data_IF_722570535505
#
_entry.id   IF_722570535505
#
_cell.length_a   1.000
_cell.length_b   1.000
_cell.length_c   1.000
_cell.angle_alpha   90.00
_cell.angle_beta   90.00
_cell.angle_gamma   90.00
#
_symmetry.space_group_name_H-M   'P 1'
#
loop_
_entity.id
_entity.type
_entity.pdbx_description
1 polymer ?
#
# COMPACT_ATOMS: atom_id res chain seq x y z
N UNK A 1 25.85 5.83 -37.62
CA UNK A 1 27.59 6.23 -37.36
C UNK A 1 26.56 7.58 -35.95
N UNK A 2 27.77 7.28 -34.92
CA UNK A 2 27.55 8.03 -33.95
C UNK A 2 26.31 7.67 -32.83
N UNK A 3 26.26 7.06 -31.74
CA UNK A 3 27.37 7.08 -30.60
C UNK A 3 27.92 8.04 -29.52
N UNK A 4 26.79 7.88 -28.43
CA UNK A 4 27.46 8.89 -27.59
C UNK A 4 26.38 8.28 -26.35
N UNK A 5 26.90 6.91 -25.51
CA UNK A 5 27.80 7.42 -24.25
C UNK A 5 26.63 7.34 -23.10
N UNK A 6 26.93 5.94 -22.19
CA UNK A 6 26.62 6.14 -20.74
C UNK A 6 26.68 6.95 -19.69
N UNK A 7 26.11 7.30 -18.62
CA UNK A 7 27.12 7.76 -17.34
C UNK A 7 25.72 6.77 -16.47
N UNK A 8 26.84 6.22 -15.75
CA UNK A 8 26.69 5.12 -14.57
C UNK A 8 27.36 6.36 -13.40
N UNK A 9 26.41 5.97 -12.67
CA UNK A 9 26.71 6.57 -11.37
C UNK A 9 26.23 6.05 -10.17
N UNK A 10 27.37 4.18 -9.69
CA UNK A 10 27.06 3.94 -8.34
C UNK A 10 27.56 4.67 -7.26
N UNK A 11 26.63 4.34 -6.43
CA UNK A 11 26.62 4.95 -4.92
C UNK A 11 26.38 3.59 -4.50
N UNK A 12 27.31 2.88 -4.04
CA UNK A 12 27.54 2.42 -3.06
C UNK A 12 27.13 2.89 -1.55
N UNK A 13 26.58 2.36 -0.57
CA UNK A 13 27.13 2.49 1.02
C UNK A 13 25.51 1.87 1.53
N UNK A 14 25.14 0.61 2.56
CA UNK A 14 25.69 -0.07 3.78
C UNK A 14 25.31 0.90 4.62
N UNK A 15 24.24 0.48 4.97
CA UNK A 15 24.20 0.64 6.72
C UNK A 15 22.97 -0.54 7.13
N UNK A 16 23.80 -1.77 7.33
CA UNK A 16 23.45 -2.51 7.88
C UNK A 16 23.32 -2.03 9.50
N UNK A 17 22.24 -2.00 10.24
CA UNK A 17 21.83 -1.32 11.50
C UNK A 17 21.66 -2.94 12.50
N UNK A 18 22.78 -3.43 13.32
CA UNK A 18 23.24 -4.59 14.34
C UNK A 18 23.59 -3.55 15.60
N UNK A 19 21.71 -3.63 15.78
CA UNK A 19 21.50 -3.30 17.36
C UNK A 19 22.00 -4.58 18.33
N UNK A 20 23.51 -3.98 19.37
CA UNK A 20 24.62 -4.19 19.55
C UNK A 20 24.16 -3.99 20.99
N UNK A 21 23.03 -5.43 21.49
CA UNK A 21 22.69 -4.78 23.20
C UNK A 21 24.22 -5.53 23.64
N UNK A 22 24.88 -5.10 24.93
CA UNK A 22 25.78 -5.29 25.38
C UNK A 22 25.18 -6.01 26.47
N UNK A 23 25.83 -7.30 26.96
CA UNK A 23 25.91 -7.97 27.71
C UNK A 23 27.52 -8.38 28.10
N UNK A 24 27.80 -7.81 29.30
CA UNK A 24 28.86 -8.15 30.33
C UNK A 24 28.68 -9.16 31.01
N UNK A 25 29.73 -9.97 30.41
CA UNK A 25 29.58 -11.36 31.27
C UNK A 25 31.45 -11.61 31.80
N UNK A 26 31.94 -11.35 33.22
CA UNK A 26 32.86 -11.97 33.83
C UNK A 26 32.75 -12.35 35.24
N UNK A 27 32.07 -13.73 35.68
CA UNK A 27 33.07 -13.71 37.15
C UNK A 27 32.68 -15.24 36.97
N UNK A 28 33.99 -15.72 37.15
CA UNK A 28 34.05 -17.51 37.29
C UNK A 28 33.96 -17.92 38.66
N UNK A 29 33.10 -18.94 38.37
CA UNK A 29 33.41 -20.18 40.02
C UNK A 29 33.75 -21.42 39.27
N UNK A 30 33.61 -22.45 40.13
CA UNK A 30 33.58 -23.78 39.64
C UNK A 30 32.45 -25.23 40.56
N UNK A 31 32.57 -25.63 40.15
CA UNK A 31 32.19 -27.26 40.86
C UNK A 31 30.56 -27.64 40.46
N UNK A 32 29.95 -28.95 40.26
CA UNK A 32 29.09 -29.20 40.06
C UNK A 32 28.38 -30.14 39.01
N UNK A 33 28.92 -31.34 38.97
CA UNK A 33 28.49 -32.58 38.38
C UNK A 33 26.75 -33.04 39.04
N UNK A 34 25.66 -32.91 38.13
CA UNK A 34 25.07 -33.94 37.83
C UNK A 34 23.95 -34.06 36.80
N UNK A 35 23.50 -35.57 36.40
CA UNK A 35 22.47 -35.68 35.45
C UNK A 35 21.32 -34.66 34.84
N UNK A 36 20.93 -35.01 33.93
CA UNK A 36 19.63 -35.70 33.43
C UNK A 36 18.97 -34.19 32.99
N UNK A 37 18.07 -34.14 31.53
CA UNK A 37 16.80 -33.43 30.93
C UNK A 37 16.70 -32.19 30.87
N UNK A 38 17.96 -31.25 30.28
CA UNK A 38 17.27 -30.13 29.68
C UNK A 38 16.73 -29.96 28.25
N UNK A 39 15.72 -30.06 28.68
CA UNK A 39 14.28 -30.02 27.85
C UNK A 39 14.34 -28.70 27.15
N UNK A 40 15.14 -28.38 26.05
CA UNK A 40 15.08 -27.41 24.80
C UNK A 40 13.48 -26.52 24.82
N UNK A 41 13.03 -25.94 25.86
CA UNK A 41 12.08 -25.16 25.75
C UNK A 41 12.34 -24.10 24.45
N UNK A 42 11.73 -24.64 23.66
CA UNK A 42 11.62 -23.73 22.32
C UNK A 42 10.85 -22.80 22.66
N UNK A 43 10.69 -21.43 23.01
CA UNK A 43 9.73 -20.47 22.78
C UNK A 43 9.14 -20.75 21.71
N UNK A 44 8.06 -20.59 21.49
CA UNK A 44 7.18 -20.33 20.34
C UNK A 44 7.18 -19.27 19.85
N UNK A 45 7.94 -18.87 18.80
CA UNK A 45 7.95 -17.96 17.84
C UNK A 45 6.24 -17.36 17.65
N UNK A 46 6.34 -16.36 18.64
CA UNK A 46 4.50 -15.36 19.02
C UNK A 46 4.23 -14.60 17.39
N UNK A 47 3.95 -15.73 16.46
CA UNK A 47 3.24 -14.75 14.93
C UNK A 47 2.50 -13.93 15.82
N UNK A 48 2.63 -12.35 15.62
CA UNK A 48 1.74 -11.18 16.13
C UNK A 48 0.08 -11.86 15.80
N UNK A 49 -0.40 -11.95 17.15
CA UNK A 49 -1.67 -12.65 17.04
C UNK A 49 -2.74 -11.84 15.82
N UNK A 50 -3.55 -12.45 15.22
CA UNK A 50 -4.47 -11.66 14.25
C UNK A 50 -5.43 -10.93 14.64
N UNK A 51 -5.48 -10.64 16.49
CA UNK A 51 -6.43 -9.82 16.90
C UNK A 51 -6.18 -9.00 17.44
N UNK A 52 -5.12 -8.39 17.47
CA UNK A 52 -4.58 -6.62 17.47
C UNK A 52 -5.18 -5.94 16.48
N UNK A 53 -6.84 -5.47 16.29
CA UNK A 53 -6.59 -4.61 15.41
C UNK A 53 -6.00 -3.39 15.59
N UNK A 54 -5.26 -2.87 15.41
CA UNK A 54 -4.31 -1.85 15.53
C UNK A 54 -4.95 -0.41 15.15
N UNK A 55 -4.50 0.15 16.50
CA UNK A 55 -5.81 1.18 17.18
C UNK A 55 -5.23 2.42 16.24
N UNK A 56 -4.36 2.05 15.15
CA UNK A 56 -3.78 3.14 14.56
C UNK A 56 -4.90 3.95 14.15
N UNK A 57 -6.00 4.77 14.56
CA UNK A 57 -6.60 5.66 14.18
C UNK A 57 -5.78 7.13 12.93
N UNK A 58 -6.60 6.93 11.76
CA UNK A 58 -5.50 7.81 11.29
C UNK A 58 -5.67 8.93 11.94
N UNK A 59 -4.21 9.95 12.22
CA UNK A 59 -3.65 11.30 12.67
C UNK A 59 -4.64 11.83 11.26
N UNK A 60 -5.70 12.89 11.67
CA UNK A 60 -6.33 13.78 10.47
C UNK A 60 -5.54 14.86 10.75
N UNK A 61 -4.53 15.31 11.00
CA UNK A 61 -3.84 16.57 11.18
C UNK A 61 -1.84 15.88 10.99
N UNK A 62 -1.36 16.53 10.36
CA UNK A 62 0.61 16.64 10.52
C UNK A 62 0.37 17.16 12.08
N UNK A 63 1.65 17.05 12.76
CA UNK A 63 2.29 17.74 13.88
C UNK A 63 1.81 19.13 14.49
N UNK A 64 1.41 19.58 13.45
CA UNK A 64 1.27 21.21 12.83
C UNK A 64 -0.28 21.68 13.12
N UNK A 65 -1.03 20.41 13.12
CA UNK A 65 -2.63 20.51 13.10
C UNK A 65 -3.54 21.35 11.45
N UNK A 66 -2.49 21.93 10.88
CA UNK A 66 -2.92 22.36 9.63
C UNK A 66 -2.93 21.67 8.67
N UNK A 67 -2.67 20.89 7.83
CA UNK A 67 -2.29 19.36 6.87
C UNK A 67 -2.65 18.18 7.62
N UNK A 68 -4.30 17.88 6.69
CA UNK A 68 -4.43 16.61 6.78
C UNK A 68 -3.62 15.54 6.04
N UNK A 69 -2.94 14.57 6.43
CA UNK A 69 -1.62 14.17 5.27
C UNK A 69 -2.55 12.58 4.69
N UNK A 70 -2.70 12.55 3.48
CA UNK A 70 -3.13 10.87 2.52
C UNK A 70 -2.28 9.85 2.90
N UNK A 71 -3.19 9.03 3.03
CA UNK A 71 -1.95 7.58 3.20
C UNK A 71 -1.45 8.07 1.52
N UNK A 72 -0.30 7.59 1.61
CA UNK A 72 -0.10 7.57 0.04
C UNK A 72 -0.10 6.03 -0.32
N UNK A 73 -0.30 5.14 0.20
CA UNK A 73 -0.20 3.74 -0.52
C UNK A 73 -1.78 3.61 -1.36
N UNK A 74 -2.84 4.07 -0.77
CA UNK A 74 -4.05 4.84 -1.25
C UNK A 74 -4.10 5.45 -2.86
N UNK A 75 -3.32 6.20 -2.85
CA UNK A 75 -3.11 7.41 -3.91
C UNK A 75 -2.05 6.44 -4.92
N UNK A 76 -1.13 5.66 -4.70
CA UNK A 76 -0.29 4.55 -5.83
C UNK A 76 -1.38 3.56 -6.46
N UNK A 77 -2.29 3.30 -5.70
CA UNK A 77 -2.85 1.77 -5.83
C UNK A 77 -4.20 2.27 -6.84
N UNK A 78 -4.63 3.07 -6.08
CA UNK A 78 -6.36 3.48 -6.34
C UNK A 78 -6.51 4.69 -6.99
N UNK A 79 -7.20 4.51 -8.50
CA UNK A 79 -8.06 5.84 -8.88
C UNK A 79 -9.04 5.95 -8.22
N UNK A 80 -9.98 7.38 -8.32
CA UNK A 80 -11.31 7.57 -7.52
C UNK A 80 -11.88 7.48 -8.80
N UNK A 81 -13.19 7.49 -8.55
CA UNK A 81 -13.98 8.41 -10.19
C UNK A 81 -14.77 8.64 -9.03
N UNK A 82 -15.67 9.47 -10.14
CA UNK A 82 -16.60 11.21 -9.64
C UNK A 82 -17.70 10.59 -8.59
N UNK A 83 -18.09 9.49 -9.27
CA UNK A 83 -19.22 8.97 -8.29
C UNK A 83 -19.09 8.15 -7.32
N UNK A 84 -18.16 7.86 -6.86
CA UNK A 84 -17.34 7.27 -5.50
C UNK A 84 -17.08 6.24 -5.38
N UNK A 85 -16.56 5.92 -6.35
CA UNK A 85 -15.82 4.35 -6.51
C UNK A 85 -14.54 4.86 -6.61
N UNK A 86 -12.84 3.01 -6.48
CA UNK A 86 -12.47 3.60 -6.36
C UNK A 86 -12.35 2.50 -7.60
N UNK A 87 -11.12 2.19 -8.93
CA UNK A 87 -10.59 1.55 -9.64
C UNK A 87 -9.01 1.03 -9.29
N UNK A 88 -9.06 -0.13 -9.24
CA UNK A 88 -7.21 -0.78 -8.95
C UNK A 88 -7.67 -1.98 -10.22
N UNK A 89 -6.50 -2.55 -10.13
CA UNK A 89 -5.79 -4.02 -11.01
C UNK A 89 -5.51 -4.76 -10.15
N UNK A 90 -5.96 -6.22 -10.89
CA UNK A 90 -5.85 -6.86 -10.03
C UNK A 90 -5.04 -7.63 -9.39
N UNK A 91 -4.29 -8.10 -8.21
CA UNK A 91 -2.88 -8.14 -7.81
C UNK A 91 -2.81 -9.39 -7.67
N UNK A 92 -1.11 -9.37 -7.90
CA UNK A 92 -0.68 -10.03 -8.26
C UNK A 92 -0.21 -10.48 -10.02
N UNK A 93 -1.05 -9.39 -10.83
CA UNK A 93 -0.43 -9.53 -12.49
C UNK A 93 0.76 -9.91 -12.72
N UNK A 94 1.71 -9.04 -12.10
CA UNK A 94 2.64 -9.25 -13.10
C UNK A 94 3.78 -10.08 -12.22
N UNK A 95 3.41 -10.92 -10.97
CA UNK A 95 4.21 -11.89 -10.62
C UNK A 95 3.84 -13.14 -11.20
N UNK A 96 4.93 -13.80 -10.99
CA UNK A 96 5.08 -15.57 -11.88
C UNK A 96 4.01 -15.77 -13.15
N UNK A 97 4.07 -14.94 -14.26
CA UNK A 97 3.82 -14.81 -15.37
C UNK A 97 4.52 -16.14 -15.92
N UNK A 98 5.18 -16.59 -16.31
CA UNK A 98 5.17 -17.93 -16.59
C UNK A 98 4.39 -19.18 -16.24
N UNK A 99 4.32 -19.31 -14.78
CA UNK A 99 3.05 -20.12 -14.45
C UNK A 99 1.82 -20.11 -15.05
N UNK A 100 1.52 -19.04 -15.28
CA UNK A 100 0.27 -18.49 -15.80
C UNK A 100 -0.58 -19.02 -16.92
N UNK A 101 -1.59 -19.40 -17.02
CA UNK A 101 -2.36 -19.78 -18.63
C UNK A 101 -2.66 -18.07 -18.87
N UNK A 102 -2.79 -17.93 -20.33
CA UNK A 102 -2.97 -16.60 -21.22
C UNK A 102 -4.48 -16.17 -20.48
N UNK A 103 -5.79 -17.31 -20.47
CA UNK A 103 -6.70 -16.98 -20.02
C UNK A 103 -6.74 -15.69 -18.86
N UNK A 104 -5.92 -16.47 -17.41
CA UNK A 104 -5.62 -15.85 -16.44
C UNK A 104 -4.77 -14.42 -16.01
N UNK A 105 -4.22 -15.02 -17.31
CA UNK A 105 -3.09 -13.36 -16.95
C UNK A 105 -4.70 -12.08 -17.70
N UNK A 106 -4.70 -12.44 -18.98
CA UNK A 106 -5.92 -11.47 -19.12
C UNK A 106 -6.67 -11.49 -17.99
N UNK A 107 -7.67 -11.99 -17.36
CA UNK A 107 -8.46 -11.93 -16.58
C UNK A 107 -7.31 -11.09 -15.55
N UNK A 108 -6.11 -10.58 -15.06
CA UNK A 108 -5.08 -10.62 -14.23
C UNK A 108 -4.79 -8.92 -14.61
N UNK A 109 -5.26 -8.93 -15.76
CA UNK A 109 -4.63 -7.49 -16.45
C UNK A 109 -5.94 -6.27 -16.32
N UNK A 110 -7.23 -6.85 -15.94
CA UNK A 110 -8.44 -6.23 -15.90
C UNK A 110 -8.25 -5.46 -15.12
N UNK A 111 -8.58 -4.21 -15.06
CA UNK A 111 -8.78 -3.05 -14.21
C UNK A 111 -10.79 -3.60 -13.52
N UNK A 112 -10.44 -3.80 -11.75
CA UNK A 112 -12.00 -4.07 -11.34
C UNK A 112 -12.24 -3.21 -10.52
N UNK A 113 -13.45 -2.74 -10.23
CA UNK A 113 -14.17 -1.96 -8.86
C UNK A 113 -13.83 -2.22 -7.69
N UNK A 114 -14.01 -1.62 -6.79
CA UNK A 114 -13.93 -1.93 -4.96
C UNK A 114 -15.47 -2.26 -4.99
N UNK A 115 -15.31 -3.03 -3.82
CA UNK A 115 -16.42 -3.21 -3.15
C UNK A 115 -17.24 -1.81 -2.50
N UNK A 116 -18.09 -1.89 -2.13
CA UNK A 116 -18.81 -1.30 -1.27
C UNK A 116 -17.87 -0.47 0.36
N UNK A 117 -17.62 -1.09 0.98
CA UNK A 117 -17.13 -1.57 2.08
C UNK A 117 -15.77 -0.52 2.01
N UNK A 118 -14.86 -1.22 1.11
CA UNK A 118 -13.67 -0.42 0.85
C UNK A 118 -13.66 0.15 0.36
N UNK A 119 -14.45 1.18 -0.55
CA UNK A 119 -14.61 2.24 -1.04
C UNK A 119 -14.78 3.16 -0.04
N UNK A 120 -15.63 2.90 0.81
CA UNK A 120 -15.89 3.89 2.41
C UNK A 120 -14.86 3.70 3.02
N UNK A 121 -14.08 2.79 3.31
CA UNK A 121 -12.87 2.87 3.99
C UNK A 121 -11.75 3.61 2.98
N UNK A 122 -11.54 3.51 1.97
CA UNK A 122 -10.67 4.55 1.28
C UNK A 122 -10.82 6.00 0.85
N UNK A 123 -12.38 6.18 1.24
CA UNK A 123 -12.35 7.66 1.71
C UNK A 123 -12.11 7.97 2.99
N UNK A 124 -12.37 7.50 3.64
CA UNK A 124 -11.84 7.72 5.33
C UNK A 124 -10.16 7.84 5.57
N UNK A 125 -9.65 7.22 4.64
CA UNK A 125 -7.99 7.05 4.29
C UNK A 125 -7.52 8.48 3.79
N UNK A 126 -8.29 8.93 2.83
CA UNK A 126 -8.37 9.92 2.03
C UNK A 126 -8.63 11.31 2.40
N UNK A 127 -7.93 12.46 1.66
CA UNK A 127 -8.27 13.80 2.57
C UNK A 127 -9.24 14.26 1.56
N UNK A 128 -9.86 15.49 2.08
CA UNK A 128 -11.07 16.59 1.18
C UNK A 128 -10.51 16.67 -0.42
N UNK A 129 -9.25 16.88 -0.20
CA UNK A 129 -8.11 17.44 -1.63
C UNK A 129 -8.26 16.15 -2.52
N UNK A 130 -8.16 15.08 -1.75
CA UNK A 130 -8.09 13.94 -3.21
C UNK A 130 -9.60 13.54 -3.09
N UNK A 131 -10.75 13.90 -2.61
CA UNK A 131 -11.91 13.11 -2.63
C UNK A 131 -12.73 14.39 -3.90
N UNK A 132 -11.94 15.63 -4.00
CA UNK A 132 -12.21 16.27 -5.19
C UNK A 132 -12.29 15.71 -6.72
N UNK A 133 -13.37 16.32 -7.15
CA UNK A 133 -13.47 15.72 -8.96
C UNK A 133 -12.11 16.40 -9.68
N UNK A 134 -11.83 15.73 -10.27
CA UNK A 134 -10.28 16.58 -11.29
C UNK A 134 -10.89 16.14 -12.39
N UNK A 135 -10.83 17.46 -13.74
CA UNK A 135 -10.86 17.20 -15.07
C UNK A 135 -9.47 16.94 -15.50
N UNK A 136 -8.40 16.02 -16.13
CA UNK A 136 -7.52 16.01 -16.52
C UNK A 136 -7.45 15.95 -18.50
N UNK A 137 -7.18 16.40 -18.91
CA UNK A 137 -7.28 16.78 -21.05
C UNK A 137 -6.71 15.00 -20.86
N UNK A 138 -7.31 14.58 -21.60
CA UNK A 138 -6.77 13.11 -22.21
C UNK A 138 -6.83 11.97 -21.59
N UNK A 139 -7.89 11.97 -20.12
CA UNK A 139 -8.03 11.15 -19.47
C UNK A 139 -8.51 9.43 -19.78
N UNK A 140 -8.23 8.84 -19.67
CA UNK A 140 -8.82 6.98 -20.43
C UNK A 140 -9.70 6.85 -19.65
N UNK A 141 -10.14 7.21 -18.26
CA UNK A 141 -11.49 6.99 -17.33
C UNK A 141 -12.10 8.04 -17.70
N UNK A 142 -12.14 8.99 -18.47
CA UNK A 142 -13.20 9.93 -18.51
C UNK A 142 -14.87 9.53 -18.74
N UNK A 143 -14.72 8.65 -19.78
CA UNK A 143 -16.46 7.99 -19.52
C UNK A 143 -17.18 7.58 -18.46
N UNK A 144 -15.94 6.85 -17.74
CA UNK A 144 -16.65 6.04 -16.47
C UNK A 144 -16.42 6.48 -15.54
N UNK A 145 -16.44 8.27 -15.61
CA UNK A 145 -16.79 8.83 -14.27
C UNK A 145 -18.11 9.27 -14.15
N UNK A 146 -19.19 8.86 -15.09
CA UNK A 146 -20.33 9.28 -14.66
C UNK A 146 -21.13 7.83 -14.68
N UNK A 147 -21.90 7.44 -13.88
CA UNK A 147 -22.86 6.55 -13.94
C UNK A 147 -24.09 6.55 -14.71
N UNK A 148 -24.16 5.99 -16.16
CA UNK A 148 -25.68 6.11 -16.35
C UNK A 148 -26.48 4.70 -16.59
N UNK A 149 -27.94 5.00 -16.31
CA UNK A 149 -28.78 4.09 -16.87
C UNK A 149 -29.71 3.00 -15.23
N UNK A 150 -28.71 4.02 -14.43
CA UNK A 150 -29.24 3.60 -12.88
C UNK A 150 -30.66 4.79 -12.75
N UNK A 151 -31.44 4.84 -11.76
CA UNK A 151 -32.72 4.85 -11.68
C UNK A 151 -32.46 6.71 -10.79
N UNK A 152 -31.65 6.80 -10.04
CA UNK A 152 -31.28 7.96 -9.72
C UNK A 152 -29.77 8.47 -10.46
N UNK A 153 -30.02 8.85 -11.78
CA UNK A 153 -29.11 10.51 -12.32
C UNK A 153 -28.71 11.26 -11.73
N UNK A 154 -27.68 10.86 -10.94
CA UNK A 154 -26.60 12.27 -10.29
C UNK A 154 -26.27 12.64 -12.06
N UNK A 155 -26.73 14.12 -12.30
CA UNK A 155 -26.28 15.46 -13.30
C UNK A 155 -24.78 15.75 -12.83
N UNK A 156 -23.86 14.87 -12.78
CA UNK A 156 -22.56 15.65 -12.58
C UNK A 156 -21.92 16.60 -13.84
N UNK A 157 -22.30 18.00 -13.86
CA UNK A 157 -22.13 18.95 -14.09
C UNK A 157 -20.38 18.82 -14.27
N UNK A 158 -19.84 18.44 -15.39
CA UNK A 158 -18.07 19.05 -15.47
C UNK A 158 -18.61 20.38 -15.73
N UNK A 159 -17.53 21.13 -14.71
CA UNK A 159 -16.99 22.88 -15.13
C UNK A 159 -16.24 22.63 -16.32
N UNK A 160 -16.68 23.97 -16.57
CA UNK A 160 -16.11 24.27 -17.89
C UNK A 160 -14.79 25.03 -17.64
N UNK A 161 -13.62 23.85 -18.05
CA UNK A 161 -12.03 24.54 -18.54
C UNK A 161 -11.94 25.38 -19.55
N UNK A 162 -12.06 26.66 -18.87
CA UNK A 162 -11.83 27.81 -19.55
C UNK A 162 -10.24 28.27 -19.95
N UNK A 163 -9.85 28.38 -20.91
CA UNK A 163 -8.60 28.34 -21.04
C UNK A 163 -8.25 29.51 -20.77
#
# INVERSE_FOLDING_TARGET
MQHFRSVLYTIKSCAIWQSRSQSSALSSSLIGTSSLLNRRLTEPVCIPCRFLRSKEVKQFYAQDGEYDPPTKDVIDRFQRLRWGAYIHPRSGRQKHIYRKSESIRRKLDEHILTNRATSFLLDNMLNRHWRRPRYYPDDIYEPYHKRTGVPWDYAQRKPKFFP
#
